data_IF_345676112632
#
_entry.id   IF_345676112632
#
_cell.length_a   1.000
_cell.length_b   1.000
_cell.length_c   1.000
_cell.angle_alpha   90.00
_cell.angle_beta   90.00
_cell.angle_gamma   90.00
#
_symmetry.space_group_name_H-M   'P 1'
#
loop_
_entity.id
_entity.type
_entity.pdbx_description
1 polymer ?
#
# COMPACT_ATOMS: atom_id res chain seq x y z
N UNK A 1 -43.78 6.12 -35.68
CA UNK A 1 -42.50 6.94 -35.58
C UNK A 1 -41.44 6.65 -34.39
N UNK A 2 -41.19 4.96 -34.40
CA UNK A 2 -39.87 4.71 -34.44
C UNK A 2 -38.25 5.61 -34.72
N UNK A 3 -37.55 4.71 -33.76
CA UNK A 3 -35.97 4.97 -33.73
C UNK A 3 -35.58 6.31 -32.82
N UNK A 4 -34.72 5.44 -32.32
CA UNK A 4 -33.68 5.17 -31.83
C UNK A 4 -33.27 4.67 -30.37
N UNK A 5 -33.34 3.58 -30.20
CA UNK A 5 -32.55 2.47 -29.26
C UNK A 5 -30.90 2.80 -29.19
N UNK A 6 -30.26 3.59 -28.46
CA UNK A 6 -29.19 3.45 -28.31
C UNK A 6 -28.17 3.03 -27.24
N UNK A 7 -28.76 1.22 -27.77
CA UNK A 7 -27.72 0.21 -26.79
C UNK A 7 -26.83 0.79 -26.55
N UNK A 8 -25.99 1.60 -25.48
CA UNK A 8 -24.28 1.41 -24.58
C UNK A 8 -24.31 -0.06 -24.21
N UNK A 9 -23.61 -1.01 -25.32
CA UNK A 9 -23.27 -2.24 -24.74
C UNK A 9 -21.88 -2.17 -23.85
N UNK A 10 -22.42 -2.52 -23.06
CA UNK A 10 -21.02 -2.41 -21.24
C UNK A 10 -20.83 -3.30 -21.41
N UNK A 11 -19.60 -3.78 -22.29
CA UNK A 11 -19.05 -5.04 -22.13
C UNK A 11 -18.54 -4.87 -21.13
N UNK A 12 -19.05 -5.99 -20.09
CA UNK A 12 -18.43 -6.65 -19.16
C UNK A 12 -16.88 -7.58 -19.56
N UNK A 13 -15.95 -7.11 -19.37
CA UNK A 13 -14.51 -8.36 -20.18
C UNK A 13 -14.20 -8.71 -18.56
N UNK A 14 -14.96 -9.40 -17.81
CA UNK A 14 -14.43 -9.96 -16.90
C UNK A 14 -12.61 -10.76 -17.16
N UNK A 15 -11.92 -10.28 -16.40
CA UNK A 15 -10.80 -10.84 -16.59
C UNK A 15 -10.65 -12.43 -15.72
N UNK A 16 -10.51 -13.42 -16.18
CA UNK A 16 -10.53 -14.47 -16.35
C UNK A 16 -8.83 -14.62 -16.36
N UNK A 17 -8.02 -15.61 -15.48
CA UNK A 17 -6.96 -16.21 -15.56
C UNK A 17 -5.46 -15.62 -16.17
N UNK A 18 -4.52 -15.56 -14.70
CA UNK A 18 -3.29 -15.52 -15.82
C UNK A 18 -2.68 -16.64 -14.79
N UNK A 19 -2.58 -18.12 -14.90
CA UNK A 19 -2.02 -18.89 -14.78
C UNK A 19 0.02 -19.02 -14.30
N UNK A 20 0.31 -18.28 -13.73
CA UNK A 20 1.94 -18.04 -13.78
C UNK A 20 2.75 -19.36 -13.02
N UNK A 21 3.82 -19.81 -13.70
CA UNK A 21 4.73 -20.80 -13.88
C UNK A 21 5.84 -20.82 -12.54
N UNK A 22 5.60 -22.05 -12.42
CA UNK A 22 7.03 -22.46 -10.86
C UNK A 22 7.95 -21.55 -11.13
N UNK A 23 8.80 -20.72 -10.43
CA UNK A 23 10.08 -19.74 -10.11
C UNK A 23 11.09 -20.22 -9.44
N UNK A 24 12.12 -21.47 -9.71
CA UNK A 24 12.71 -21.89 -9.40
C UNK A 24 13.58 -20.89 -7.97
N UNK A 25 13.42 -21.39 -7.19
CA UNK A 25 14.51 -20.85 -6.26
C UNK A 25 15.91 -21.01 -6.15
N UNK A 26 16.70 -20.31 -7.19
CA UNK A 26 18.18 -20.46 -6.76
C UNK A 26 18.47 -19.71 -5.58
N UNK A 27 18.92 -20.45 -4.75
CA UNK A 27 19.77 -19.87 -3.70
C UNK A 27 20.62 -19.20 -3.74
N UNK A 28 20.78 -18.04 -3.34
CA UNK A 28 22.04 -16.98 -4.00
C UNK A 28 22.47 -16.37 -2.26
N UNK A 29 23.90 -17.12 -1.47
CA UNK A 29 24.09 -16.34 -0.61
C UNK A 29 24.72 -15.12 -0.89
N UNK A 30 24.73 -14.00 0.20
CA UNK A 30 25.15 -13.24 -0.50
C UNK A 30 25.22 -11.89 0.82
N UNK A 31 25.68 -11.53 2.36
CA UNK A 31 25.72 -10.94 2.86
C UNK A 31 24.90 -9.66 2.85
N UNK A 32 24.42 -9.51 4.40
CA UNK A 32 24.41 -8.22 5.20
C UNK A 32 25.55 -7.08 4.89
N UNK A 33 23.58 -5.69 4.95
CA UNK A 33 23.45 -4.72 5.33
C UNK A 33 22.90 -4.57 6.46
N UNK A 34 23.41 -4.96 7.47
CA UNK A 34 22.82 -4.17 9.18
C UNK A 34 21.88 -2.98 9.20
N UNK A 35 20.98 -3.03 8.12
CA UNK A 35 19.74 -1.57 8.64
C UNK A 35 19.26 -2.23 9.45
N UNK A 36 19.09 -2.03 10.78
CA UNK A 36 18.29 -2.06 12.44
C UNK A 36 16.96 -1.38 11.47
N UNK A 37 16.30 -1.91 11.23
CA UNK A 37 14.73 -1.54 11.21
C UNK A 37 14.51 -2.18 12.27
N UNK A 38 13.93 -1.16 13.26
CA UNK A 38 13.13 -1.41 14.67
C UNK A 38 11.92 -2.00 13.88
N UNK A 39 11.84 -3.10 13.80
CA UNK A 39 10.54 -3.95 13.87
C UNK A 39 10.04 -3.39 15.22
N UNK A 40 8.81 -2.94 15.30
CA UNK A 40 7.95 -2.49 16.62
C UNK A 40 7.62 -3.97 17.27
N UNK A 41 7.80 -3.82 18.06
CA UNK A 41 7.55 -5.21 18.70
C UNK A 41 6.22 -4.89 19.32
N UNK A 42 5.30 -6.02 18.36
CA UNK A 42 4.03 -5.70 19.28
C UNK A 42 4.11 -6.13 20.47
N UNK A 43 4.37 -4.89 21.18
CA UNK A 43 3.88 -5.46 22.78
C UNK A 43 2.21 -5.63 23.00
N UNK A 44 2.68 -6.94 23.60
CA UNK A 44 1.18 -7.43 23.98
C UNK A 44 1.71 -6.97 25.56
N UNK A 45 0.75 -5.88 26.19
CA UNK A 45 0.28 -5.24 27.27
C UNK A 45 -0.37 -4.55 27.52
N UNK A 46 -1.86 -4.47 27.65
CA UNK A 46 -3.20 -3.92 27.95
C UNK A 46 -3.00 -2.74 29.22
N UNK A 47 -4.12 -2.05 28.95
CA UNK A 47 -4.78 -0.29 29.60
C UNK A 47 -4.18 0.87 29.16
N UNK A 48 -4.96 1.02 28.34
CA UNK A 48 -4.91 2.35 27.63
C UNK A 48 -3.51 2.83 26.74
N UNK A 49 -3.45 1.65 25.72
CA UNK A 49 -2.49 2.09 24.65
C UNK A 49 -3.03 2.84 24.28
N UNK A 50 -2.88 4.38 24.25
CA UNK A 50 -3.21 5.46 24.18
C UNK A 50 -3.49 5.99 22.35
N UNK A 51 -4.55 6.60 22.01
CA UNK A 51 -4.68 6.73 20.86
C UNK A 51 -3.32 7.37 20.12
N UNK A 52 -2.81 8.64 20.96
CA UNK A 52 -1.56 9.24 20.86
C UNK A 52 -0.54 8.05 20.77
N UNK A 53 -0.56 7.06 20.70
CA UNK A 53 0.52 6.07 20.81
C UNK A 53 0.77 5.22 19.01
N UNK A 54 -0.82 5.45 19.24
CA UNK A 54 -1.22 4.89 17.96
C UNK A 54 -0.97 6.24 17.06
N UNK A 55 -0.89 7.01 17.05
CA UNK A 55 -0.58 8.60 16.15
C UNK A 55 0.77 8.13 15.66
N UNK A 56 1.99 8.14 16.62
CA UNK A 56 2.99 7.69 16.62
C UNK A 56 3.23 6.63 15.68
N UNK A 57 2.70 5.59 16.53
CA UNK A 57 3.02 4.56 15.39
C UNK A 57 2.81 4.38 13.59
N UNK A 58 1.47 5.54 13.47
CA UNK A 58 0.74 6.06 12.20
C UNK A 58 2.12 6.80 11.60
N UNK A 59 2.88 7.73 12.34
CA UNK A 59 3.97 8.54 11.58
C UNK A 59 4.96 7.61 11.45
N UNK A 60 5.43 6.59 12.34
CA UNK A 60 6.34 5.27 12.13
C UNK A 60 6.12 4.71 10.43
N UNK A 61 4.83 3.76 10.11
CA UNK A 61 4.21 3.89 8.99
C UNK A 61 4.19 4.11 8.00
N UNK A 62 4.15 6.25 7.98
CA UNK A 62 3.96 7.06 6.96
C UNK A 62 6.02 7.16 6.58
N UNK A 63 6.29 7.10 7.86
CA UNK A 63 8.34 7.04 7.44
C UNK A 63 8.67 6.26 6.30
N UNK A 64 7.87 4.97 6.65
CA UNK A 64 8.56 3.77 6.06
C UNK A 64 8.11 3.65 4.68
N UNK A 65 6.58 4.20 4.28
CA UNK A 65 5.99 3.67 3.16
C UNK A 65 6.97 4.73 2.48
N UNK A 66 7.34 5.74 3.21
CA UNK A 66 7.64 7.33 2.11
C UNK A 66 9.40 6.86 1.78
N UNK A 67 9.77 6.27 2.88
CA UNK A 67 10.90 5.58 2.23
C UNK A 67 11.22 4.87 1.62
N UNK A 68 9.89 4.13 0.71
CA UNK A 68 9.84 2.90 -0.37
C UNK A 68 10.08 3.39 -1.44
N UNK A 69 10.95 2.90 -2.54
CA UNK A 69 11.33 3.70 -3.81
C UNK A 69 10.79 2.85 -4.70
N UNK A 70 10.41 1.44 -4.37
CA UNK A 70 9.65 0.57 -5.69
C UNK A 70 7.94 -0.09 -4.76
N UNK A 71 7.34 -0.08 -6.01
CA UNK A 71 6.08 -0.69 -5.68
C UNK A 71 5.97 -2.02 -4.99
N UNK A 72 6.91 -2.77 -4.49
CA UNK A 72 7.12 -3.94 -3.68
C UNK A 72 6.97 -3.17 -2.39
N UNK A 73 8.73 -3.00 -2.35
CA UNK A 73 8.79 -2.21 -0.70
C UNK A 73 6.96 -1.38 -0.59
N UNK A 74 6.36 -0.95 -0.88
CA UNK A 74 5.12 -0.07 -0.18
C UNK A 74 4.17 -1.42 -0.13
N UNK A 75 3.91 -2.26 -1.26
CA UNK A 75 2.92 -3.03 -0.74
C UNK A 75 3.01 -4.09 0.44
N UNK A 76 4.76 -4.75 0.71
CA UNK A 76 5.01 -4.97 1.90
C UNK A 76 5.06 -4.08 3.08
N UNK A 77 4.98 -2.95 3.18
CA UNK A 77 5.30 -1.83 4.21
C UNK A 77 3.43 -1.56 4.51
N UNK A 78 2.73 -1.91 3.41
CA UNK A 78 1.02 -1.87 3.51
C UNK A 78 0.13 -2.66 3.87
N UNK A 79 1.13 -4.00 3.82
CA UNK A 79 0.61 -5.26 4.10
C UNK A 79 0.93 -5.13 5.76
N UNK A 80 1.42 -4.72 6.57
CA UNK A 80 1.85 -5.03 7.91
C UNK A 80 1.30 -3.82 8.65
N UNK A 81 0.89 -2.90 7.88
CA UNK A 81 0.28 -1.57 8.60
C UNK A 81 -1.11 -2.41 8.36
N UNK A 82 -1.81 -2.86 7.32
CA UNK A 82 -2.91 -3.41 7.44
C UNK A 82 -3.21 -4.32 8.83
N UNK A 83 -2.46 -4.91 8.96
CA UNK A 83 -2.72 -6.29 9.73
C UNK A 83 -2.51 -5.46 11.02
N UNK A 84 -1.40 -4.55 11.77
CA UNK A 84 -1.33 -4.01 12.69
C UNK A 84 -3.00 -3.10 12.89
N UNK A 85 -3.40 -2.52 11.44
CA UNK A 85 -4.51 -1.83 11.85
C UNK A 85 -5.76 -2.04 12.02
N UNK A 86 -5.59 -3.33 11.90
CA UNK A 86 -6.67 -4.63 12.54
C UNK A 86 -6.74 -5.37 13.69
N UNK A 87 -5.52 -5.18 14.20
CA UNK A 87 -5.40 -5.34 15.69
C UNK A 87 -5.37 -4.54 16.29
N UNK A 88 -5.28 -3.46 16.08
CA UNK A 88 -5.44 -2.12 16.57
C UNK A 88 -7.19 -1.29 16.63
N UNK A 89 -7.92 -1.94 15.86
CA UNK A 89 -9.05 -1.71 15.68
C UNK A 89 -9.97 -3.20 16.44
N UNK A 90 -9.28 -3.89 16.55
CA UNK A 90 -9.98 -5.18 17.70
C UNK A 90 -9.43 -4.67 19.23
N UNK A 91 -8.16 -4.34 19.31
CA UNK A 91 -8.01 -4.11 21.05
C UNK A 91 -8.90 -2.83 21.67
N UNK A 92 -8.71 -2.11 20.51
CA UNK A 92 -9.93 -0.67 21.15
C UNK A 92 -11.34 -0.79 20.49
N UNK A 93 -12.17 -1.68 20.57
CA UNK A 93 -13.33 -1.55 19.93
C UNK A 93 -14.33 -1.50 21.39
N UNK A 94 -13.58 -1.47 22.37
CA UNK A 94 -14.37 -0.56 23.74
C UNK A 94 -13.89 0.50 23.72
N UNK A 95 -12.91 0.68 23.79
CA UNK A 95 -12.16 1.81 24.22
C UNK A 95 -12.97 3.38 23.37
N UNK A 96 -12.98 4.23 24.59
CA UNK A 96 -13.22 5.17 23.99
C UNK A 96 -13.31 5.76 22.78
N UNK A 97 -14.11 6.46 21.82
CA UNK A 97 -13.35 7.34 20.68
C UNK A 97 -12.49 8.52 20.38
N UNK A 98 -11.67 8.44 19.97
CA UNK A 98 -10.29 9.79 19.34
C UNK A 98 -11.25 11.03 19.62
N UNK A 99 -10.75 11.72 20.30
CA UNK A 99 -10.97 13.01 20.25
C UNK A 99 -11.30 13.62 18.63
N UNK A 100 -12.28 14.53 18.21
CA UNK A 100 -11.53 15.24 16.87
C UNK A 100 -10.42 15.79 16.56
N UNK A 101 -9.39 16.09 17.21
CA UNK A 101 -8.41 16.28 17.14
C UNK A 101 -7.39 14.94 16.49
N UNK A 102 -7.54 13.86 17.42
CA UNK A 102 -7.06 12.85 17.36
C UNK A 102 -6.86 11.89 15.71
N UNK A 103 -8.62 12.48 15.77
CA UNK A 103 -9.26 11.44 14.37
C UNK A 103 -8.88 12.48 13.45
N UNK A 104 -9.12 13.95 13.19
CA UNK A 104 -8.21 14.64 12.48
C UNK A 104 -6.80 14.38 12.08
N UNK A 105 -6.02 14.46 13.21
CA UNK A 105 -4.53 13.78 13.08
C UNK A 105 -4.15 12.63 12.54
N UNK A 106 -4.97 11.59 12.80
CA UNK A 106 -4.54 9.69 12.41
C UNK A 106 -5.49 9.87 10.56
N UNK A 107 -6.56 11.02 10.46
CA UNK A 107 -6.72 11.27 8.77
C UNK A 107 -5.83 11.96 8.06
N UNK A 108 -4.98 13.03 8.56
CA UNK A 108 -4.02 13.52 7.74
C UNK A 108 -3.06 12.77 7.52
N UNK A 109 -2.38 11.80 8.70
CA UNK A 109 -1.36 10.93 8.70
C UNK A 109 -1.40 9.77 7.64
N UNK A 110 -2.86 9.17 7.42
CA UNK A 110 -3.13 8.31 6.72
C UNK A 110 -2.96 8.61 5.36
N UNK A 111 -3.98 9.91 5.00
CA UNK A 111 -3.74 10.96 3.21
C UNK A 111 -2.02 11.29 3.22
N UNK A 112 -1.14 11.64 3.80
CA UNK A 112 0.20 11.46 3.70
C UNK A 112 0.62 9.97 3.38
N UNK A 113 0.59 9.15 4.16
CA UNK A 113 0.91 8.12 3.37
C UNK A 113 0.46 7.04 3.18
N UNK A 114 -0.78 7.50 2.16
CA UNK A 114 -1.46 7.07 1.12
C UNK A 114 -0.43 7.99 -0.68
N UNK A 115 -0.30 9.37 -0.11
CA UNK A 115 0.35 10.17 -1.06
C UNK A 115 1.54 9.69 -1.22
N UNK A 116 2.50 9.49 -0.31
CA UNK A 116 3.43 8.44 -0.68
C UNK A 116 3.49 7.28 -1.66
N UNK A 117 3.04 6.27 -1.34
CA UNK A 117 2.30 5.14 -2.02
C UNK A 117 1.71 5.43 -3.63
N UNK A 118 1.36 6.51 -3.29
CA UNK A 118 1.13 6.76 -4.65
C UNK A 118 1.97 7.45 -5.78
N UNK A 119 2.70 8.15 -5.17
CA UNK A 119 3.93 8.87 -5.58
C UNK A 119 5.11 7.87 -6.35
N UNK A 120 5.10 6.98 -5.71
CA UNK A 120 6.02 5.45 -5.82
C UNK A 120 5.58 5.06 -7.04
N UNK A 121 4.19 4.29 -6.91
CA UNK A 121 3.74 4.02 -8.12
C UNK A 121 3.79 4.87 -9.26
N UNK A 122 3.24 5.83 -9.35
CA UNK A 122 3.47 7.02 -10.54
C UNK A 122 5.26 7.14 -10.70
N UNK A 123 6.01 6.64 -10.23
CA UNK A 123 7.51 7.37 -10.14
C UNK A 123 7.74 5.56 -11.18
N UNK A 124 7.07 4.79 -10.85
CA UNK A 124 7.37 3.44 -11.38
C UNK A 124 6.94 3.15 -13.00
N UNK A 125 5.37 3.88 -13.09
CA UNK A 125 5.36 3.92 -14.17
C UNK A 125 5.87 5.28 -14.97
N UNK A 126 6.85 6.20 -14.62
CA UNK A 126 7.76 6.60 -15.93
C UNK A 126 8.97 6.00 -16.05
N UNK A 127 9.23 5.23 -15.28
CA UNK A 127 10.70 4.54 -15.44
C UNK A 127 10.38 3.13 -16.28
N UNK A 128 8.86 2.89 -16.27
CA UNK A 128 8.47 1.77 -17.44
C UNK A 128 7.97 2.55 -18.91
N UNK A 129 8.03 3.35 -19.14
CA UNK A 129 7.17 4.03 -20.17
C UNK A 129 8.49 4.68 -21.02
N UNK A 130 9.78 4.22 -20.75
CA UNK A 130 10.68 4.18 -22.24
C UNK A 130 10.34 3.46 -23.39
N UNK A 131 9.43 3.68 -24.13
CA UNK A 131 9.75 3.71 -25.41
C UNK A 131 9.72 2.44 -25.86
N UNK A 132 8.87 1.42 -26.17
CA UNK A 132 9.24 0.73 -27.43
C UNK A 132 8.61 2.04 -28.63
N UNK A 133 9.77 2.39 -29.51
CA UNK A 133 9.51 2.99 -30.36
C UNK A 133 8.30 2.00 -31.59
N UNK A 134 7.50 2.37 -31.90
CA UNK A 134 6.34 1.83 -32.97
C UNK A 134 7.41 1.67 -34.19
N UNK A 135 8.21 0.46 -34.51
CA UNK A 135 8.45 0.38 -35.94
C UNK A 135 8.18 0.47 -36.97
N UNK A 136 8.04 1.64 -37.79
CA UNK A 136 7.66 1.57 -39.14
C UNK A 136 8.41 0.81 -39.62
N UNK A 137 7.99 -0.08 -39.88
CA UNK A 137 8.41 -1.26 -41.31
C UNK A 137 7.54 -0.16 -42.23
N UNK A 138 7.72 0.25 -43.17
CA UNK A 138 7.39 0.41 -44.83
C UNK A 138 7.21 -0.94 -45.40
N UNK A 139 6.22 -1.02 -45.90
CA UNK A 139 6.21 -1.99 -47.18
C UNK A 139 7.27 -1.76 -48.66
#
# INVERSE_FOLDING_TARGET
MWRSFVLAALVLTACQGKEGKPIDQKAGSGSSATSVTPTPTLGSGGANVDFDKALIDLEDWRTKMCACDDVACTEAVFKDFTVWRTEFRKGNATRPRPTAEQDKTGNDLNRAMMACKSNVTAKAGKTGSGSAAPSKDPV
#
